data_IF_671331625945
#
_entry.id   IF_671331625945
#
_cell.length_a   1.000
_cell.length_b   1.000
_cell.length_c   1.000
_cell.angle_alpha   90.00
_cell.angle_beta   90.00
_cell.angle_gamma   90.00
#
_symmetry.space_group_name_H-M   'P 1'
#
loop_
_entity.id
_entity.type
_entity.pdbx_description
1 polymer ?
#
# COMPACT_ATOMS: atom_id res chain seq x y z
N UNK A 1 -42.08 -45.16 -55.57
CA UNK A 1 -42.00 -44.90 -54.24
C UNK A 1 -40.72 -45.55 -54.16
N UNK A 2 -39.51 -43.72 -54.34
CA UNK A 2 -39.42 -43.14 -53.53
C UNK A 2 -37.96 -43.70 -52.49
N UNK A 3 -36.94 -43.29 -52.86
CA UNK A 3 -36.25 -42.45 -52.21
C UNK A 3 -34.95 -43.45 -52.21
N UNK A 4 -33.51 -43.15 -53.55
CA UNK A 4 -32.00 -43.05 -53.29
C UNK A 4 -31.80 -42.18 -52.14
N UNK A 5 -30.88 -42.03 -51.02
CA UNK A 5 -30.42 -41.41 -50.07
C UNK A 5 -28.91 -41.45 -50.48
N UNK A 6 -28.93 -40.35 -50.97
CA UNK A 6 -27.52 -39.76 -51.38
C UNK A 6 -27.26 -39.22 -50.01
N UNK A 7 -26.42 -40.00 -49.46
CA UNK A 7 -25.54 -38.70 -48.38
C UNK A 7 -24.59 -38.09 -48.08
N UNK A 8 -25.09 -36.69 -49.02
CA UNK A 8 -23.59 -35.59 -48.89
C UNK A 8 -23.07 -35.88 -47.64
N UNK A 9 -21.60 -35.74 -47.64
CA UNK A 9 -20.68 -35.76 -46.69
C UNK A 9 -20.92 -34.35 -46.17
N UNK A 10 -21.15 -34.22 -44.18
CA UNK A 10 -20.83 -32.93 -43.90
C UNK A 10 -19.76 -31.90 -44.92
N UNK A 11 -20.01 -30.90 -44.99
CA UNK A 11 -19.06 -29.64 -45.40
C UNK A 11 -18.45 -29.06 -44.68
N UNK A 12 -17.08 -29.62 -44.04
CA UNK A 12 -15.78 -28.93 -43.20
C UNK A 12 -15.98 -27.68 -43.45
N UNK A 13 -16.65 -27.09 -43.00
CA UNK A 13 -16.33 -25.73 -43.02
C UNK A 13 -14.97 -25.07 -42.69
N UNK A 14 -14.19 -24.71 -43.65
CA UNK A 14 -12.61 -24.34 -43.24
C UNK A 14 -12.70 -22.97 -42.30
N UNK A 15 -12.49 -22.96 -40.95
CA UNK A 15 -12.19 -21.79 -40.71
C UNK A 15 -11.16 -21.28 -40.98
N UNK A 16 -11.71 -20.17 -41.72
CA UNK A 16 -10.79 -19.01 -42.10
C UNK A 16 -9.76 -18.55 -41.17
N UNK A 17 -8.36 -18.72 -41.03
CA UNK A 17 -7.70 -18.17 -40.41
C UNK A 17 -7.83 -17.05 -40.76
N UNK A 18 -8.53 -16.25 -39.40
CA UNK A 18 -8.98 -14.58 -39.09
C UNK A 18 -7.19 -14.64 -39.16
N UNK A 19 -7.08 -13.53 -40.16
CA UNK A 19 -5.66 -12.43 -39.88
C UNK A 19 -5.50 -12.37 -38.57
N UNK A 20 -4.28 -12.35 -37.47
CA UNK A 20 -4.30 -11.85 -36.61
C UNK A 20 -4.62 -10.24 -36.47
N UNK A 21 -5.26 -9.98 -35.61
CA UNK A 21 -5.66 -8.56 -35.24
C UNK A 21 -4.32 -7.84 -35.34
N UNK A 22 -4.21 -6.44 -35.83
CA UNK A 22 -2.96 -5.79 -35.95
C UNK A 22 -2.70 -5.51 -34.68
N UNK A 23 -1.24 -5.32 -34.41
CA UNK A 23 -0.48 -5.05 -33.83
C UNK A 23 -1.01 -3.69 -32.68
N UNK A 24 -1.72 -3.95 -31.32
CA UNK A 24 -1.91 -2.65 -30.29
C UNK A 24 -1.15 -1.32 -30.84
N UNK A 25 -2.13 0.00 -31.43
CA UNK A 25 -1.23 1.46 -31.02
C UNK A 25 0.45 1.04 -30.32
N UNK A 26 1.26 2.08 -30.57
CA UNK A 26 2.19 1.52 -30.08
C UNK A 26 2.29 2.18 -28.45
N UNK A 27 1.72 1.72 -27.52
CA UNK A 27 1.44 1.21 -26.22
C UNK A 27 3.06 1.09 -25.58
N UNK A 28 3.56 1.96 -24.72
CA UNK A 28 4.82 2.01 -24.11
C UNK A 28 5.29 0.59 -23.80
N UNK A 29 5.63 0.03 -24.87
CA UNK A 29 6.54 -1.73 -24.30
C UNK A 29 6.99 -1.42 -23.15
N UNK A 30 6.07 -2.26 -22.15
CA UNK A 30 6.99 -2.63 -20.97
C UNK A 30 8.23 -3.32 -21.62
N UNK A 31 9.30 -3.06 -20.25
CA UNK A 31 11.02 -3.17 -20.93
C UNK A 31 10.80 -3.94 -19.21
N UNK A 32 10.76 -5.16 -19.12
CA UNK A 32 10.73 -5.49 -17.64
C UNK A 32 12.42 -5.21 -16.92
N UNK A 33 12.62 -4.43 -15.79
CA UNK A 33 13.93 -4.23 -15.26
C UNK A 33 13.83 -4.65 -13.94
N UNK A 34 15.04 -5.67 -13.71
CA UNK A 34 15.10 -6.33 -12.30
C UNK A 34 16.03 -5.13 -11.33
N UNK A 35 16.86 -4.07 -12.02
CA UNK A 35 17.03 -3.19 -11.27
C UNK A 35 16.76 -2.60 -9.99
N UNK A 36 15.38 -2.24 -10.22
CA UNK A 36 14.45 -1.25 -9.00
C UNK A 36 14.42 -2.78 -8.12
N UNK A 37 13.28 -3.95 -8.45
CA UNK A 37 14.12 -4.67 -7.69
C UNK A 37 14.87 -4.84 -6.90
N UNK A 38 15.97 -5.58 -7.48
CA UNK A 38 17.04 -5.43 -6.60
C UNK A 38 17.41 -4.57 -5.36
N UNK A 39 17.32 -3.78 -6.16
CA UNK A 39 17.90 -2.02 -5.07
C UNK A 39 16.42 -2.20 -3.80
N UNK A 40 15.27 -2.43 -4.40
CA UNK A 40 14.42 -2.75 -2.95
C UNK A 40 14.43 -3.78 -1.87
N UNK A 41 14.63 -5.04 -2.62
CA UNK A 41 15.09 -6.05 -2.09
C UNK A 41 16.14 -5.73 -0.76
N UNK A 42 17.15 -5.57 -1.48
CA UNK A 42 18.76 -5.11 -0.75
C UNK A 42 18.36 -4.19 0.26
N UNK A 43 17.53 -3.02 0.17
CA UNK A 43 17.31 -2.14 1.07
C UNK A 43 15.91 -2.62 1.98
N UNK A 44 14.94 -3.29 1.90
CA UNK A 44 13.87 -3.58 2.48
C UNK A 44 14.24 -4.71 3.13
N UNK A 45 14.65 -5.75 2.74
CA UNK A 45 15.08 -6.83 2.96
C UNK A 45 13.97 -7.77 2.59
N UNK A 46 13.09 -7.16 2.18
CA UNK A 46 11.84 -8.49 1.01
C UNK A 46 11.92 -8.86 0.54
N UNK A 47 12.03 -9.99 0.12
CA UNK A 47 12.17 -11.31 -1.05
C UNK A 47 10.65 -10.77 -2.17
N UNK A 48 10.37 -9.71 -2.76
CA UNK A 48 9.54 -9.62 -3.55
C UNK A 48 9.71 -10.19 -4.81
N UNK A 49 10.96 -10.27 -5.57
CA UNK A 49 10.98 -11.57 -6.93
C UNK A 49 10.18 -13.20 -6.90
N UNK A 50 9.96 -13.31 -5.29
CA UNK A 50 9.84 -14.52 -5.05
C UNK A 50 8.02 -14.56 -5.48
N UNK A 51 7.55 -13.11 -5.59
CA UNK A 51 6.14 -13.14 -5.67
C UNK A 51 5.66 -14.05 -6.97
N UNK A 52 4.71 -14.92 -7.33
CA UNK A 52 4.25 -15.50 -8.61
C UNK A 52 2.59 -14.88 -8.83
N UNK A 53 2.46 -14.03 -8.36
CA UNK A 53 1.19 -13.49 -8.44
C UNK A 53 -0.20 -14.11 -8.08
N UNK A 54 -0.23 -14.89 -7.04
CA UNK A 54 -1.45 -15.83 -6.81
C UNK A 54 -2.49 -14.80 -6.39
N UNK A 55 -2.62 -13.68 -6.16
CA UNK A 55 -3.77 -12.87 -5.58
C UNK A 55 -4.16 -12.90 -3.83
N UNK A 56 -3.58 -13.74 -3.46
CA UNK A 56 -4.23 -14.56 -2.00
C UNK A 56 -4.03 -12.88 -0.63
N UNK A 57 -3.00 -11.92 -1.03
CA UNK A 57 -3.22 -11.05 -0.36
C UNK A 57 -3.81 -10.09 -0.86
N UNK A 58 -4.42 -9.67 -1.76
CA UNK A 58 -5.65 -8.85 -2.32
C UNK A 58 -6.97 -9.55 -1.66
N UNK A 59 -7.56 -10.77 -1.75
CA UNK A 59 -8.63 -11.36 -1.86
C UNK A 59 -8.51 -11.08 0.00
N UNK A 60 -7.44 -11.40 0.75
CA UNK A 60 -7.33 -11.04 2.17
C UNK A 60 -7.17 -9.68 2.44
N UNK A 61 -7.37 -8.32 1.50
CA UNK A 61 -7.29 -7.38 2.11
C UNK A 61 -8.36 -6.82 2.48
N UNK A 62 -8.53 -6.44 3.68
CA UNK A 62 -10.20 -5.83 3.76
C UNK A 62 -10.05 -4.19 3.51
N UNK A 63 -9.37 -2.78 2.75
CA UNK A 63 -9.20 -2.25 2.01
C UNK A 63 -8.90 -2.06 0.41
N UNK A 64 -9.46 -3.02 0.17
CA UNK A 64 -9.31 -2.92 -1.61
C UNK A 64 -10.14 -2.46 -2.40
N UNK A 65 -11.09 -2.38 -1.40
CA UNK A 65 -12.44 -0.87 -1.84
C UNK A 65 -11.87 0.11 -2.27
N UNK A 66 -10.73 0.60 -1.53
CA UNK A 66 -10.62 2.21 -1.04
C UNK A 66 -9.26 1.92 -2.01
N UNK A 67 -8.37 0.98 -2.56
CA UNK A 67 -7.11 0.97 -3.03
C UNK A 67 -7.18 1.54 -4.69
N UNK A 68 -6.54 2.44 -5.28
CA UNK A 68 -6.34 2.30 -6.41
C UNK A 68 -5.60 1.33 -7.09
N UNK A 69 -4.70 0.77 -6.47
CA UNK A 69 -3.88 -0.96 -7.18
C UNK A 69 -3.79 -1.70 -5.92
N UNK A 70 -4.39 -2.92 -6.45
CA UNK A 70 -4.62 -4.12 -4.96
C UNK A 70 -3.34 -4.43 -4.96
N UNK A 71 -2.93 -5.48 -3.46
CA UNK A 71 -1.66 -5.09 -3.20
C UNK A 71 -0.32 -6.03 -3.74
N UNK A 72 -1.08 -7.32 -4.77
CA UNK A 72 -0.26 -8.24 -5.92
C UNK A 72 0.33 -7.13 -6.80
N UNK A 73 -0.79 -6.50 -6.93
CA UNK A 73 -0.44 -5.17 -8.31
C UNK A 73 0.74 -4.29 -8.06
N UNK A 74 0.61 -3.85 -6.67
CA UNK A 74 2.00 -3.16 -6.40
C UNK A 74 3.25 -4.09 -6.43
N UNK A 75 3.32 -5.34 -6.11
CA UNK A 75 4.61 -5.95 -6.27
C UNK A 75 4.63 -6.63 -7.91
N UNK A 76 3.58 -6.50 -8.22
CA UNK A 76 3.94 -6.75 -10.07
C UNK A 76 4.61 -5.64 -10.33
N UNK A 77 4.17 -4.25 -10.45
CA UNK A 77 5.02 -3.20 -11.26
C UNK A 77 6.02 -3.23 -10.72
N UNK A 78 6.35 -3.68 -9.02
CA UNK A 78 8.09 -3.46 -8.52
C UNK A 78 8.91 -4.51 -9.71
N UNK A 79 8.62 -5.84 -9.58
CA UNK A 79 8.75 -6.80 -10.59
C UNK A 79 9.39 -5.95 -11.55
N UNK A 80 8.46 -5.54 -12.82
CA UNK A 80 8.54 -5.37 -14.07
C UNK A 80 9.27 -3.79 -13.85
N UNK A 81 9.82 -3.47 -12.79
CA UNK A 81 10.57 -1.94 -12.64
C UNK A 81 9.97 -0.96 -13.19
N UNK A 82 8.28 -0.85 -12.85
CA UNK A 82 7.78 0.47 -13.21
C UNK A 82 7.29 1.17 -11.92
N UNK A 83 8.79 1.88 -11.68
CA UNK A 83 8.69 2.20 -10.31
C UNK A 83 7.69 3.47 -10.32
N UNK A 84 7.59 4.39 -11.30
CA UNK A 84 6.61 5.70 -11.33
C UNK A 84 5.12 5.31 -11.45
N UNK A 85 4.81 4.01 -11.62
CA UNK A 85 2.72 3.64 -11.37
C UNK A 85 3.28 3.39 -9.90
N UNK A 86 4.18 2.95 -9.04
CA UNK A 86 4.07 3.04 -7.72
C UNK A 86 3.99 4.52 -7.11
N UNK A 87 4.88 5.52 -7.25
CA UNK A 87 4.70 6.94 -7.16
C UNK A 87 3.38 7.70 -7.50
N UNK A 88 2.97 8.01 -6.45
CA UNK A 88 1.41 8.17 -6.17
C UNK A 88 0.52 7.67 -5.83
N UNK A 89 1.15 6.03 -5.79
CA UNK A 89 -0.21 5.27 -5.18
C UNK A 89 -0.93 4.91 -4.43
N UNK A 90 -2.00 5.51 -3.84
CA UNK A 90 -2.56 5.22 -2.74
C UNK A 90 -2.44 4.52 -1.80
N UNK A 91 -2.87 3.15 -2.79
CA UNK A 91 -2.50 1.82 -1.82
C UNK A 91 -1.26 1.75 -0.68
N UNK A 92 0.00 2.59 -1.32
CA UNK A 92 1.30 2.92 -0.12
C UNK A 92 0.87 3.26 0.97
N UNK A 93 -0.58 4.16 1.00
CA UNK A 93 -0.71 5.13 2.18
C UNK A 93 -1.83 4.40 3.01
N UNK A 94 -2.71 3.82 2.19
CA UNK A 94 -3.71 3.37 2.55
C UNK A 94 -3.67 1.73 3.41
N UNK A 95 -2.45 1.31 3.20
CA UNK A 95 -1.99 -0.36 3.54
C UNK A 95 -1.74 0.07 5.37
N UNK A 96 -2.36 -0.54 5.97
CA UNK A 96 -2.92 -0.66 7.74
C UNK A 96 -1.44 -1.38 8.47
N UNK A 97 -1.03 -2.40 7.61
CA UNK A 97 0.50 -3.19 7.84
C UNK A 97 -0.17 -4.24 8.72
N UNK A 98 -1.57 -4.85 8.73
CA UNK A 98 -2.31 -5.73 9.51
C UNK A 98 -1.55 -7.01 9.02
N UNK A 99 -0.81 -7.73 8.23
CA UNK A 99 -0.02 -8.65 8.42
C UNK A 99 -1.29 -9.73 7.72
N UNK A 100 -2.16 -9.62 7.74
CA UNK A 100 -3.09 -10.74 6.60
C UNK A 100 -2.18 -11.21 5.27
N UNK A 101 -1.73 -10.64 4.20
CA UNK A 101 -0.67 -10.53 3.30
C UNK A 101 0.03 -11.68 3.48
N UNK A 102 1.02 -11.39 4.82
CA UNK A 102 2.22 -11.80 5.11
C UNK A 102 1.76 -13.29 5.42
N UNK A 103 0.71 -13.64 6.63
CA UNK A 103 0.28 -14.88 7.15
C UNK A 103 -0.23 -15.70 6.16
N UNK A 104 -0.85 -15.23 4.96
CA UNK A 104 -1.62 -15.72 4.07
C UNK A 104 -0.90 -16.14 2.36
N UNK A 105 0.37 -15.59 2.71
CA UNK A 105 1.02 -15.66 1.56
C UNK A 105 2.41 -17.11 1.28
N UNK A 106 2.28 -17.51 0.50
CA UNK A 106 2.90 -19.38 0.42
C UNK A 106 4.10 -19.12 0.52
N UNK A 107 5.01 -17.80 -0.38
CA UNK A 107 5.69 -17.37 -0.77
C UNK A 107 7.01 -16.30 0.44
N UNK A 108 6.15 -16.53 1.72
CA UNK A 108 6.56 -15.69 2.42
C UNK A 108 6.65 -14.29 2.22
N UNK A 109 6.44 -13.53 1.10
CA UNK A 109 6.38 -12.24 0.89
C UNK A 109 6.11 -11.13 1.73
N UNK A 110 6.80 -10.50 2.76
CA UNK A 110 6.60 -9.46 3.37
C UNK A 110 6.09 -8.22 2.79
N UNK A 111 4.88 -8.47 2.47
CA UNK A 111 4.02 -7.26 1.97
C UNK A 111 3.81 -5.90 2.85
N UNK A 112 4.02 -5.89 4.43
CA UNK A 112 3.66 -5.11 4.59
C UNK A 112 4.69 -4.05 4.87
N UNK A 113 5.96 -4.96 5.34
CA UNK A 113 7.44 -4.25 5.61
C UNK A 113 7.61 -3.50 3.73
N UNK A 114 7.29 -4.60 2.72
CA UNK A 114 7.41 -3.44 1.64
C UNK A 114 6.82 -2.19 1.13
N UNK A 115 5.07 -2.51 2.10
CA UNK A 115 4.23 -0.92 1.82
C UNK A 115 4.90 -0.02 2.93
N UNK A 116 5.91 -0.02 3.92
CA UNK A 116 6.10 0.84 4.57
C UNK A 116 7.78 1.14 4.47
N UNK A 117 8.36 0.52 3.82
CA UNK A 117 9.66 1.06 3.51
C UNK A 117 9.34 1.81 1.94
N UNK A 118 7.96 1.12 0.75
CA UNK A 118 7.53 2.27 -0.09
C UNK A 118 7.23 3.90 0.48
N UNK A 119 6.15 3.50 1.25
CA UNK A 119 5.89 4.73 1.89
C UNK A 119 6.94 5.73 2.38
N UNK A 120 7.57 5.59 3.28
CA UNK A 120 8.85 5.89 3.72
C UNK A 120 10.01 6.41 2.59
N UNK A 121 10.02 5.69 1.34
CA UNK A 121 10.90 6.19 0.15
C UNK A 121 10.27 7.24 -0.54
N UNK A 122 8.87 7.23 -0.45
CA UNK A 122 7.93 8.39 -1.10
C UNK A 122 8.03 9.37 0.06
N UNK A 123 7.96 9.24 0.96
CA UNK A 123 7.93 10.66 1.97
C UNK A 123 8.93 10.98 2.57
N UNK A 124 10.20 10.72 2.12
CA UNK A 124 11.73 11.04 2.15
C UNK A 124 12.15 11.68 0.42
N UNK A 125 11.21 11.01 -0.73
CA UNK A 125 11.78 12.31 -1.46
C UNK A 125 10.06 13.39 -2.16
N UNK A 126 9.70 13.62 -0.77
CA UNK A 126 8.81 15.19 -1.06
C UNK A 126 7.99 14.68 -2.24
N UNK A 127 7.24 14.18 -2.62
CA UNK A 127 6.56 13.90 -3.32
C UNK A 127 5.01 14.37 -2.98
N UNK A 128 4.37 14.53 -4.04
CA UNK A 128 2.81 14.72 -3.32
C UNK A 128 2.22 13.37 -3.26
N UNK A 129 1.15 13.29 -2.45
CA UNK A 129 1.12 11.97 -2.01
C UNK A 129 -1.02 12.72 -2.02
N UNK A 130 -1.61 12.13 -2.71
CA UNK A 130 -3.09 12.10 -2.63
C UNK A 130 -4.03 11.92 -1.42
N UNK A 131 -3.21 11.00 -0.25
CA UNK A 131 -3.43 11.11 0.61
C UNK A 131 -2.74 11.77 1.74
N UNK A 132 -2.72 13.43 1.89
CA UNK A 132 -2.32 14.26 2.65
C UNK A 132 -2.34 14.13 3.71
N UNK A 133 -3.37 14.11 4.47
CA UNK A 133 -3.72 14.10 5.89
C UNK A 133 -2.89 12.85 6.48
N UNK A 134 -3.13 11.17 5.63
CA UNK A 134 -2.16 10.22 5.63
C UNK A 134 -0.93 10.45 6.42
N UNK A 135 -0.61 11.23 4.72
CA UNK A 135 1.31 12.08 5.15
C UNK A 135 1.45 12.36 6.36
N UNK A 136 0.85 13.23 6.61
CA UNK A 136 0.73 14.52 7.76
C UNK A 136 0.53 13.49 9.07
N UNK A 137 -0.48 12.97 9.61
CA UNK A 137 -0.61 11.91 10.94
C UNK A 137 0.95 10.62 10.56
N UNK A 138 1.22 10.52 9.86
CA UNK A 138 2.77 9.65 9.24
C UNK A 138 3.65 10.46 9.76
N UNK A 139 3.89 11.49 8.93
CA UNK A 139 5.06 12.24 9.48
C UNK A 139 4.90 12.84 11.18
N UNK A 140 4.01 13.10 11.75
CA UNK A 140 4.01 13.75 13.17
C UNK A 140 3.70 12.41 13.55
N UNK A 141 3.38 11.24 13.68
CA UNK A 141 3.71 10.40 14.61
C UNK A 141 5.28 9.78 14.36
N UNK A 142 6.00 9.56 13.04
CA UNK A 142 7.67 8.73 13.18
C UNK A 142 8.15 10.20 13.93
N UNK A 143 7.73 11.50 13.96
CA UNK A 143 8.36 12.68 14.74
C UNK A 143 8.23 12.41 16.32
N UNK A 144 6.74 12.10 16.75
CA UNK A 144 6.89 11.93 18.09
C UNK A 144 7.65 10.48 18.94
N UNK A 145 7.53 9.57 17.38
CA UNK A 145 8.62 8.44 18.20
C UNK A 145 10.18 8.64 17.87
N UNK A 146 10.61 9.36 17.27
CA UNK A 146 12.08 9.94 17.29
C UNK A 146 12.69 10.83 18.34
N UNK A 147 11.33 11.08 18.59
CA UNK A 147 11.74 12.57 20.07
C UNK A 147 11.97 11.86 21.19
N UNK A 148 10.91 10.73 21.45
CA UNK A 148 11.13 9.95 23.02
C UNK A 148 10.64 8.83 22.68
N UNK A 149 10.94 7.81 21.60
CA UNK A 149 10.80 6.26 21.14
C UNK A 149 9.49 6.24 21.69
N UNK A 150 8.77 6.55 22.15
CA UNK A 150 7.25 6.55 22.25
C UNK A 150 6.32 7.61 21.82
N UNK A 151 5.06 7.37 21.71
CA UNK A 151 4.32 8.15 20.78
C UNK A 151 3.34 8.81 21.99
N UNK A 152 3.02 10.08 22.14
CA UNK A 152 2.29 10.30 23.28
C UNK A 152 0.94 10.88 22.47
N UNK A 153 -0.13 10.31 22.77
CA UNK A 153 -1.30 10.49 21.73
C UNK A 153 -2.06 11.89 21.88
N UNK A 154 -1.87 13.08 22.93
CA UNK A 154 -1.89 14.21 22.76
C UNK A 154 -1.15 14.93 22.37
N UNK A 155 -0.41 14.53 22.00
CA UNK A 155 0.85 15.96 21.39
C UNK A 155 0.73 15.52 19.48
N UNK A 156 0.40 14.29 19.61
CA UNK A 156 -0.36 13.33 17.89
C UNK A 156 -1.32 14.45 17.75
N UNK A 157 -2.34 14.17 18.37
CA UNK A 157 -3.79 14.14 18.54
C UNK A 157 -3.71 16.13 18.41
N UNK A 158 -3.70 16.24 18.94
CA UNK A 158 -3.52 18.31 19.24
C UNK A 158 -2.31 18.60 17.93
N UNK A 159 -1.32 18.11 17.31
CA UNK A 159 -1.12 18.54 16.38
C UNK A 159 -1.05 18.34 14.86
N UNK A 160 -1.90 17.45 14.90
CA UNK A 160 -2.81 16.86 13.91
C UNK A 160 -3.77 17.76 13.74
N UNK A 161 -5.03 17.91 14.88
CA UNK A 161 -5.67 18.54 14.52
C UNK A 161 -5.70 20.29 14.83
N UNK A 162 -4.50 21.01 14.59
CA UNK A 162 -3.92 21.60 14.80
C UNK A 162 -3.76 22.19 13.19
N UNK A 163 -2.63 21.28 12.37
CA UNK A 163 -2.31 21.44 11.08
C UNK A 163 -3.42 20.94 10.14
N UNK A 164 -4.36 20.10 10.54
CA UNK A 164 -5.99 19.84 9.22
C UNK A 164 -6.75 21.19 9.84
N UNK A 165 -6.66 22.11 10.86
CA UNK A 165 -7.92 23.00 11.19
C UNK A 165 -8.88 22.34 12.03
N UNK A 166 -8.80 21.16 12.06
CA UNK A 166 -9.73 20.78 13.70
C UNK A 166 -9.88 21.15 14.65
N UNK A 167 -8.88 21.85 14.81
CA UNK A 167 -8.90 22.24 16.31
C UNK A 167 -9.70 22.64 17.45
N UNK A 168 -10.11 23.80 16.64
CA UNK A 168 -11.64 24.90 16.47
C UNK A 168 -12.48 24.89 15.59
N UNK A 169 -12.83 23.36 15.03
CA UNK A 169 -13.91 22.72 14.30
C UNK A 169 -14.79 22.18 14.81
N UNK A 170 -16.19 22.03 14.43
CA UNK A 170 -16.86 21.06 14.50
C UNK A 170 -16.67 19.66 15.43
N UNK A 171 -15.49 18.87 14.51
CA UNK A 171 -15.23 17.69 15.51
C UNK A 171 -14.68 17.92 16.36
N UNK A 172 -14.02 18.81 16.85
CA UNK A 172 -13.45 19.05 18.39
C UNK A 172 -14.52 19.53 19.26
N UNK A 173 -15.36 19.95 19.18
CA UNK A 173 -16.80 20.09 19.81
C UNK A 173 -17.35 18.90 19.75
N UNK A 174 -17.60 18.14 18.86
CA UNK A 174 -18.61 16.58 19.01
C UNK A 174 -17.59 15.72 19.73
N UNK A 175 -16.38 15.89 20.17
CA UNK A 175 -15.90 14.83 20.74
C UNK A 175 -14.87 15.43 22.30
N UNK A 176 -15.27 16.55 22.78
CA UNK A 176 -15.02 17.15 23.41
C UNK A 176 -15.34 16.37 24.55
N UNK A 177 -17.42 15.99 25.11
CA UNK A 177 -17.63 15.25 25.91
C UNK A 177 -16.96 13.88 26.09
N UNK A 178 -16.14 13.19 24.63
CA UNK A 178 -15.59 11.84 24.80
C UNK A 178 -14.57 11.74 25.23
N UNK A 179 -13.65 13.01 25.10
CA UNK A 179 -12.40 13.32 25.54
C UNK A 179 -12.00 13.71 27.38
N UNK A 180 -13.31 14.46 27.62
CA UNK A 180 -13.62 14.92 29.13
C UNK A 180 -13.82 13.06 29.43
N UNK A 181 -14.48 12.53 29.34
CA UNK A 181 -14.76 11.00 29.99
C UNK A 181 -13.24 10.15 30.16
N UNK A 182 -12.78 10.37 28.52
CA UNK A 182 -11.64 9.63 28.81
C UNK A 182 -10.55 10.15 29.92
N UNK A 183 -10.50 11.52 29.83
CA UNK A 183 -9.45 12.27 30.69
C UNK A 183 -9.85 11.68 32.07
N UNK A 184 -11.30 11.66 32.52
CA UNK A 184 -11.65 11.51 34.36
C UNK A 184 -11.33 9.81 34.29
N UNK A 185 -11.37 9.10 32.98
CA UNK A 185 -10.88 7.62 32.83
C UNK A 185 -9.49 7.64 33.31
N UNK A 186 -8.92 8.41 33.66
CA UNK A 186 -7.33 8.27 33.17
C UNK A 186 -6.74 7.38 31.96
N UNK A 187 -7.50 7.61 31.01
CA UNK A 187 -7.01 6.95 29.61
C UNK A 187 -6.88 8.07 28.56
N UNK A 188 -6.20 8.96 29.04
CA UNK A 188 -5.69 10.33 28.14
C UNK A 188 -4.78 11.15 29.30
N UNK A 189 -2.94 10.50 28.96
CA UNK A 189 -2.13 11.27 30.05
C UNK A 189 -2.06 12.56 29.51
N UNK A 190 -1.34 13.80 30.61
CA UNK A 190 -1.41 14.75 29.81
C UNK A 190 0.28 14.87 29.80
N UNK A 191 1.18 13.99 30.10
CA UNK A 191 2.93 14.24 30.19
C UNK A 191 3.11 13.26 29.41
N UNK A 192 4.19 13.21 28.29
CA UNK A 192 4.76 12.16 27.72
C UNK A 192 5.57 10.84 28.32
N UNK A 193 5.58 10.10 28.02
CA UNK A 193 6.43 9.12 28.62
C UNK A 193 8.02 9.32 27.76
N UNK A 194 9.35 8.42 28.23
CA UNK A 194 10.29 8.43 27.33
C UNK A 194 10.41 7.01 26.83
N UNK A 195 11.16 6.48 26.19
CA UNK A 195 12.34 5.21 26.45
C UNK A 195 13.52 5.40 27.45
N UNK A 196 14.22 4.64 28.08
CA UNK A 196 15.49 4.88 28.60
C UNK A 196 16.32 5.34 27.49
N UNK A 197 17.01 3.63 26.83
CA UNK A 197 17.93 3.87 25.54
C UNK A 197 17.45 5.02 24.33
N UNK A 198 18.24 5.94 24.85
CA UNK A 198 18.31 6.98 24.01
C UNK A 198 19.15 7.17 22.66
N UNK A 199 19.91 6.49 22.85
CA UNK A 199 21.47 6.44 22.36
C UNK A 199 21.20 5.17 20.74
N UNK A 200 20.07 4.20 21.09
CA UNK A 200 19.77 2.89 20.21
C UNK A 200 18.83 3.76 19.54
N UNK A 201 17.69 4.30 20.10
CA UNK A 201 16.82 5.11 19.18
C UNK A 201 17.43 6.28 18.30
N UNK A 202 18.42 6.97 18.50
CA UNK A 202 18.98 7.90 17.93
C UNK A 202 19.96 6.87 16.31
N UNK A 203 20.18 6.13 16.58
CA UNK A 203 20.80 5.29 15.56
C UNK A 203 19.58 4.59 14.78
N UNK A 204 18.57 4.31 15.23
CA UNK A 204 17.73 3.65 14.69
C UNK A 204 16.73 4.96 13.40
N UNK A 205 17.31 6.11 14.07
CA UNK A 205 16.49 7.45 12.84
C UNK A 205 17.89 8.13 12.12
N UNK A 206 18.81 7.69 12.29
CA UNK A 206 20.38 8.15 11.28
C UNK A 206 19.44 7.74 9.70
#
# INVERSE_FOLDING_TARGET
MSHTTGGAAPETARVQAAAAPPPPPPEEVIRPSGRWLAQVEAASGVKAGACFGCKKCSNGCPLTFAMDLHPYQVVRYLQLGQMQRLEGCRTIWLCASCQTCLTRCPNQVDLPRLMDFLKETMARRGQAVEEERTLLFHQLFLKGVAKRGRVFEGELMAGYLLKTGGAFGPEALANAKLGLIMFRKGRLKLLPARIKDRAWLKELFK
#
